data_IF_488330113185
#
_entry.id   IF_488330113185
#
_cell.length_a   1.000
_cell.length_b   1.000
_cell.length_c   1.000
_cell.angle_alpha   90.00
_cell.angle_beta   90.00
_cell.angle_gamma   90.00
#
_symmetry.space_group_name_H-M   'P 1'
#
loop_
_entity.id
_entity.type
_entity.pdbx_description
1 polymer ?
#
# COMPACT_ATOMS: atom_id res chain seq x y z
N UNK A 1 15.64 -24.26 12.25
CA UNK A 1 15.34 -22.43 12.05
C UNK A 1 16.37 -22.53 10.35
N UNK A 2 15.62 -21.60 9.14
CA UNK A 2 16.33 -21.38 8.27
C UNK A 2 17.60 -20.59 8.17
N UNK A 3 17.96 -21.00 7.43
CA UNK A 3 19.43 -20.20 6.74
C UNK A 3 18.98 -18.97 6.03
N UNK A 4 20.27 -17.76 6.07
CA UNK A 4 19.20 -16.62 5.70
C UNK A 4 19.53 -16.46 4.06
N UNK A 5 20.23 -17.38 3.26
CA UNK A 5 20.29 -18.02 2.28
C UNK A 5 18.69 -18.90 1.79
N UNK A 6 18.36 -19.43 2.14
CA UNK A 6 16.88 -20.32 2.13
C UNK A 6 16.03 -19.00 1.91
N UNK A 7 15.86 -18.44 3.10
CA UNK A 7 14.97 -17.27 3.40
C UNK A 7 15.14 -16.65 2.13
N UNK A 8 15.81 -15.80 1.63
CA UNK A 8 16.30 -15.10 0.50
C UNK A 8 15.90 -16.01 -0.83
N UNK A 9 16.20 -17.62 -0.81
CA UNK A 9 15.80 -18.10 -2.02
C UNK A 9 13.90 -18.70 -2.10
N UNK A 10 12.93 -18.32 -0.84
CA UNK A 10 11.57 -18.70 -0.51
C UNK A 10 11.19 -17.44 -0.99
N UNK A 11 11.81 -16.08 -0.79
CA UNK A 11 11.39 -14.61 -1.25
C UNK A 11 11.49 -14.41 -2.62
N UNK A 12 12.64 -14.87 -2.92
CA UNK A 12 12.72 -14.47 -4.69
C UNK A 12 11.89 -15.53 -5.29
N UNK A 13 11.12 -16.51 -4.85
CA UNK A 13 10.59 -17.52 -5.13
C UNK A 13 9.02 -17.22 -5.33
N UNK A 14 8.79 -16.08 -4.24
CA UNK A 14 7.46 -15.55 -4.31
C UNK A 14 6.60 -16.09 -2.69
N UNK A 15 7.71 -16.85 -2.07
CA UNK A 15 6.46 -17.88 -0.75
C UNK A 15 7.22 -17.04 0.51
N UNK A 16 6.31 -16.66 1.33
CA UNK A 16 6.66 -16.18 2.83
C UNK A 16 7.29 -17.32 3.61
N UNK A 17 8.12 -17.31 4.49
CA UNK A 17 8.85 -18.56 4.71
C UNK A 17 8.36 -18.29 6.10
N UNK A 18 7.78 -19.01 6.72
CA UNK A 18 8.04 -19.78 8.29
C UNK A 18 8.22 -20.41 9.07
N UNK A 19 8.98 -20.22 10.33
CA UNK A 19 9.98 -20.44 10.98
C UNK A 19 9.26 -21.56 12.60
N UNK A 20 9.22 -22.51 12.91
CA UNK A 20 8.89 -23.10 14.23
C UNK A 20 9.58 -22.01 15.46
N UNK A 21 8.19 -22.16 16.11
CA UNK A 21 8.79 -21.29 17.31
C UNK A 21 7.52 -21.48 18.58
N UNK A 22 8.46 -22.65 19.62
CA UNK A 22 7.85 -23.24 20.19
C UNK A 22 6.62 -24.45 19.64
N UNK A 23 5.57 -24.24 20.26
CA UNK A 23 4.04 -24.69 19.65
C UNK A 23 3.71 -24.37 18.51
N UNK A 24 4.25 -23.40 17.91
CA UNK A 24 3.44 -22.37 16.74
C UNK A 24 4.81 -22.36 15.42
N UNK A 25 4.15 -21.70 14.61
CA UNK A 25 4.84 -21.26 13.18
C UNK A 25 5.11 -19.62 13.30
N UNK A 26 6.01 -19.41 13.31
CA UNK A 26 6.20 -17.52 13.14
C UNK A 26 6.85 -17.30 11.66
N UNK A 27 6.05 -16.24 11.00
CA UNK A 27 6.39 -15.45 9.45
C UNK A 27 7.09 -14.83 9.56
N UNK A 28 8.58 -15.36 9.47
CA UNK A 28 10.10 -14.42 8.79
C UNK A 28 9.63 -12.93 8.13
N UNK A 29 9.46 -13.23 6.92
CA UNK A 29 8.71 -12.37 6.07
C UNK A 29 8.03 -12.37 5.25
N UNK A 30 6.73 -11.68 5.99
CA UNK A 30 5.33 -11.59 4.78
C UNK A 30 5.87 -10.45 3.49
N UNK A 31 5.48 -11.64 2.27
CA UNK A 31 5.42 -11.20 0.80
C UNK A 31 3.85 -11.99 0.28
N UNK A 32 4.05 -10.88 -0.77
CA UNK A 32 3.00 -11.51 -1.36
C UNK A 32 3.42 -12.36 -3.33
N UNK A 33 2.66 -13.47 -3.78
CA UNK A 33 3.44 -13.67 -4.60
C UNK A 33 3.09 -12.84 -5.63
N UNK A 34 2.92 -11.78 -5.67
CA UNK A 34 2.78 -10.38 -7.11
C UNK A 34 3.82 -9.75 -6.68
N UNK A 35 4.76 -9.32 -8.03
CA UNK A 35 5.83 -8.35 -8.00
C UNK A 35 5.61 -6.88 -7.59
N UNK A 36 6.77 -6.34 -7.71
CA UNK A 36 6.51 -4.61 -7.47
C UNK A 36 6.46 -4.16 -9.10
N UNK A 37 6.08 -3.45 -9.21
CA UNK A 37 6.36 -2.78 -10.97
C UNK A 37 5.88 -3.73 -12.19
N UNK A 38 5.88 -3.10 -12.80
CA UNK A 38 5.84 -3.74 -14.62
C UNK A 38 6.78 -4.98 -14.66
N UNK A 39 7.71 -5.12 -13.37
CA UNK A 39 8.99 -6.24 -13.87
C UNK A 39 7.87 -7.41 -13.78
N UNK A 40 8.57 -8.29 -14.83
CA UNK A 40 8.99 -9.66 -14.99
C UNK A 40 10.05 -10.21 -13.95
N UNK A 41 10.68 -9.22 -13.14
CA UNK A 41 12.34 -9.75 -12.63
C UNK A 41 12.19 -8.66 -10.98
N UNK A 42 11.15 -8.14 -10.84
CA UNK A 42 10.97 -7.30 -9.22
C UNK A 42 10.74 -8.00 -8.22
N UNK A 43 11.39 -7.35 -7.10
CA UNK A 43 11.24 -7.96 -5.54
C UNK A 43 9.44 -8.39 -5.72
N UNK A 44 9.07 -9.98 -5.12
CA UNK A 44 7.69 -9.68 -4.56
C UNK A 44 7.48 -8.69 -3.71
N UNK A 45 6.16 -8.09 -3.93
CA UNK A 45 5.83 -6.70 -2.93
C UNK A 45 5.69 -7.51 -1.52
N UNK A 46 5.90 -6.49 -0.58
CA UNK A 46 6.18 -6.77 1.14
C UNK A 46 3.96 -6.73 1.34
N UNK A 47 3.66 -7.61 1.81
CA UNK A 47 2.50 -7.91 2.34
C UNK A 47 1.65 -6.66 3.43
N UNK A 48 2.10 -6.33 3.47
CA UNK A 48 1.94 -4.45 3.90
C UNK A 48 1.59 -3.64 3.32
N UNK A 49 2.34 -3.80 2.23
CA UNK A 49 2.42 -2.66 1.34
C UNK A 49 1.46 -2.92 0.74
N UNK A 50 0.87 -4.46 -0.28
CA UNK A 50 -0.26 -4.37 -0.61
C UNK A 50 -1.53 -4.25 0.05
N UNK A 51 -1.90 -4.21 1.02
CA UNK A 51 -3.15 -4.02 2.12
C UNK A 51 -2.93 -2.45 2.47
N UNK A 52 -1.76 -1.75 2.48
CA UNK A 52 -2.50 -0.26 2.83
C UNK A 52 -2.63 0.16 1.37
N UNK A 53 -1.81 -0.26 0.20
CA UNK A 53 -2.38 0.17 -0.98
C UNK A 53 -3.92 -0.32 -1.30
N UNK A 54 -4.41 -1.29 -0.97
CA UNK A 54 -5.95 -1.75 -0.93
C UNK A 54 -6.46 -1.19 -0.53
N UNK A 55 -6.43 -0.96 1.28
CA UNK A 55 -7.19 0.14 2.23
C UNK A 55 -7.45 1.10 1.61
N UNK A 56 -6.60 1.90 1.23
CA UNK A 56 -6.61 3.46 0.22
C UNK A 56 -7.31 2.94 -0.92
N UNK A 57 -7.35 2.08 -1.30
CA UNK A 57 -8.20 2.13 -2.94
C UNK A 57 -9.48 1.75 -2.76
N UNK A 58 -9.47 0.96 -1.58
CA UNK A 58 -11.31 0.92 -1.21
C UNK A 58 -12.16 1.70 -0.37
N UNK A 59 -11.29 2.53 0.45
CA UNK A 59 -11.24 3.66 1.49
C UNK A 59 -11.97 4.99 0.18
N UNK A 60 -11.47 5.34 -0.57
CA UNK A 60 -11.43 6.07 -2.02
C UNK A 60 -12.58 6.17 -2.64
N UNK A 61 -12.52 4.37 -3.48
CA UNK A 61 -13.67 4.02 -4.03
C UNK A 61 -14.97 4.17 -3.36
N UNK A 62 -15.06 3.52 -2.11
CA UNK A 62 -16.53 4.10 -1.29
C UNK A 62 -16.97 5.74 -0.99
N UNK A 63 -15.84 6.22 -1.19
CA UNK A 63 -15.83 7.85 -0.36
C UNK A 63 -16.49 8.42 -1.59
N UNK A 64 -16.13 8.13 -3.12
CA UNK A 64 -16.37 9.04 -4.10
C UNK A 64 -17.14 8.33 -4.79
N UNK A 65 -17.60 6.71 -4.63
CA UNK A 65 -18.75 6.22 -5.30
C UNK A 65 -20.20 6.36 -4.42
N UNK A 66 -19.71 7.16 -3.36
CA UNK A 66 -20.92 7.56 -2.70
C UNK A 66 -21.52 8.81 -2.35
N UNK A 67 -20.68 9.83 -2.51
CA UNK A 67 -21.04 11.06 -2.81
C UNK A 67 -21.20 11.81 -4.25
N UNK A 68 -20.97 10.79 -4.95
CA UNK A 68 -20.70 11.59 -6.69
C UNK A 68 -21.61 10.07 -7.55
N UNK A 69 -22.07 9.68 -7.08
CA UNK A 69 -23.40 8.56 -7.54
C UNK A 69 -24.47 9.66 -8.17
N UNK A 70 -24.49 9.93 -9.73
CA UNK A 70 -25.25 10.29 -10.23
C UNK A 70 -25.02 11.98 -10.81
N UNK A 71 -23.79 12.46 -10.07
CA UNK A 71 -23.71 13.61 -10.67
C UNK A 71 -22.41 13.50 -12.39
N UNK A 72 -23.06 15.05 -13.00
CA UNK A 72 -22.02 14.98 -14.63
C UNK A 72 -20.78 15.40 -13.75
N UNK A 73 -19.71 14.66 -14.57
CA UNK A 73 -18.45 15.05 -14.82
C UNK A 73 -18.07 16.25 -15.36
N UNK A 74 -17.83 17.39 -14.48
CA UNK A 74 -17.59 18.50 -14.82
C UNK A 74 -16.43 19.30 -14.30
N UNK A 75 -15.85 20.45 -14.38
CA UNK A 75 -14.62 20.72 -13.70
C UNK A 75 -15.37 20.80 -11.78
N UNK A 76 -16.29 21.12 -11.41
CA UNK A 76 -16.63 21.50 -10.01
C UNK A 76 -16.60 19.96 -9.40
N UNK A 77 -17.48 18.90 -9.91
CA UNK A 77 -17.54 17.47 -9.64
C UNK A 77 -15.93 17.10 -9.50
N UNK A 78 -15.44 17.61 -10.38
CA UNK A 78 -13.58 16.65 -10.65
C UNK A 78 -13.08 17.51 -8.86
N UNK A 79 -13.16 18.71 -8.98
CA UNK A 79 -12.53 19.34 -7.69
C UNK A 79 -13.32 18.78 -6.60
N UNK A 80 -14.16 18.56 -6.20
CA UNK A 80 -15.13 17.78 -5.45
C UNK A 80 -14.22 16.29 -5.26
N UNK A 81 -14.28 15.12 -6.54
CA UNK A 81 -13.52 14.59 -5.77
C UNK A 81 -11.99 14.69 -5.73
N UNK A 82 -11.27 15.60 -5.84
CA UNK A 82 -10.11 15.59 -5.65
C UNK A 82 -10.22 16.20 -3.82
N UNK A 83 -10.95 16.85 -3.64
CA UNK A 83 -11.31 17.12 -1.86
C UNK A 83 -11.62 16.52 -1.53
N UNK A 84 -12.57 15.17 -2.10
CA UNK A 84 -12.29 14.21 -1.15
C UNK A 84 -11.92 12.83 -0.62
N UNK A 85 -11.05 12.58 -2.16
CA UNK A 85 -9.65 11.80 -2.01
C UNK A 85 -8.47 12.55 -1.14
N UNK A 86 -8.50 13.60 -0.94
CA UNK A 86 -7.36 14.69 0.19
C UNK A 86 -7.73 14.23 1.34
N UNK A 87 -9.33 14.40 1.66
CA UNK A 87 -9.96 13.63 3.03
C UNK A 87 -9.48 12.33 3.25
N UNK A 88 -9.59 11.16 2.19
CA UNK A 88 -9.56 10.06 2.97
C UNK A 88 -8.04 9.99 2.83
N UNK A 89 -7.10 10.20 1.66
CA UNK A 89 -5.85 10.26 2.56
C UNK A 89 -4.88 10.63 3.23
N UNK A 90 -5.27 11.65 3.76
CA UNK A 90 -5.28 12.17 5.14
C UNK A 90 -5.48 11.80 6.46
N UNK A 91 -6.83 10.92 6.19
CA UNK A 91 -7.23 9.65 7.66
C UNK A 91 -6.09 8.77 7.05
N UNK A 92 -6.00 7.70 6.02
CA UNK A 92 -5.10 6.73 6.08
C UNK A 92 -3.65 7.36 6.59
N UNK A 93 -3.03 8.59 6.36
CA UNK A 93 -1.95 8.99 7.04
C UNK A 93 -2.00 9.24 8.37
N UNK A 94 -2.86 9.47 8.89
CA UNK A 94 -3.15 9.58 10.55
C UNK A 94 -3.42 8.26 11.40
N UNK A 95 -3.73 7.39 10.60
CA UNK A 95 -3.63 6.26 10.91
C UNK A 95 -2.22 5.08 10.81
N UNK A 96 -1.11 6.00 10.39
CA UNK A 96 -0.23 5.16 9.74
C UNK A 96 -0.15 4.11 9.23
N UNK A 97 -0.91 4.16 8.12
CA UNK A 97 -0.77 3.16 6.39
C UNK A 97 -0.15 3.86 5.49
N UNK A 98 -0.23 5.08 5.49
CA UNK A 98 0.22 6.07 4.67
C UNK A 98 1.42 6.91 5.25
N UNK A 99 2.60 7.17 4.83
CA UNK A 99 3.40 8.18 5.48
C UNK A 99 3.16 9.78 4.96
N UNK A 100 3.12 9.65 3.72
CA UNK A 100 2.88 10.85 2.49
C UNK A 100 2.18 10.59 1.55
N UNK A 101 1.81 11.79 0.75
CA UNK A 101 0.77 11.68 -0.18
C UNK A 101 1.08 13.14 -0.98
N UNK A 102 1.04 12.79 -2.57
CA UNK A 102 0.35 14.08 -3.16
C UNK A 102 -0.72 14.82 -3.81
N UNK A 103 -0.87 16.13 -4.00
CA UNK A 103 -2.30 16.05 -4.01
C UNK A 103 -3.19 15.48 -5.16
N UNK A 104 -3.89 14.81 -5.08
CA UNK A 104 -5.04 13.69 -6.14
C UNK A 104 -5.26 15.12 -7.35
N UNK A 105 -4.87 14.34 -8.33
CA UNK A 105 -5.08 14.81 -9.72
C UNK A 105 -6.72 14.13 -10.45
N UNK A 106 -7.82 15.24 -10.49
CA UNK A 106 -8.44 14.39 -11.09
C UNK A 106 -8.93 14.89 -12.75
N UNK A 107 -8.75 14.35 -13.39
CA UNK A 107 -9.10 14.58 -14.74
C UNK A 107 -9.94 14.17 -15.70
N UNK A 108 -11.04 14.18 -16.66
CA UNK A 108 -11.44 13.63 -17.09
C UNK A 108 -10.48 12.23 -18.53
N UNK A 109 -11.27 11.54 -18.68
CA UNK A 109 -10.65 10.57 -19.39
C UNK A 109 -10.57 10.73 -21.07
N UNK A 110 -9.35 10.88 -21.65
CA UNK A 110 -9.15 11.41 -22.94
C UNK A 110 -10.06 10.96 -23.94
N UNK A 111 -10.42 10.00 -23.82
CA UNK A 111 -11.23 9.17 -25.12
C UNK A 111 -13.14 9.04 -24.56
N UNK A 112 -13.42 9.64 -23.49
CA UNK A 112 -14.15 9.60 -22.59
C UNK A 112 -14.94 10.89 -21.68
N UNK A 113 -15.66 11.59 -22.31
CA UNK A 113 -15.67 12.81 -21.17
C UNK A 113 -16.43 12.31 -20.11
N UNK A 114 -17.29 11.32 -20.02
CA UNK A 114 -18.25 10.98 -18.96
C UNK A 114 -17.60 10.20 -17.97
N UNK A 115 -16.29 9.95 -17.92
CA UNK A 115 -15.37 9.21 -17.22
C UNK A 115 -14.53 10.29 -16.37
N UNK A 116 -14.16 9.93 -15.22
CA UNK A 116 -13.22 10.38 -14.34
C UNK A 116 -12.29 9.56 -14.27
N UNK A 117 -10.93 10.07 -14.44
CA UNK A 117 -9.64 9.54 -13.83
C UNK A 117 -8.93 10.54 -12.61
N UNK A 118 -8.58 9.83 -11.70
CA UNK A 118 -8.45 10.33 -10.54
C UNK A 118 -6.98 9.57 -10.27
N UNK A 119 -5.91 9.86 -10.39
CA UNK A 119 -4.04 9.78 -9.88
C UNK A 119 -3.92 10.29 -9.26
N UNK A 120 -3.39 9.30 -8.11
CA UNK A 120 -2.58 9.32 -6.45
C UNK A 120 -1.25 8.98 -6.40
N UNK A 121 -0.40 9.39 -6.05
CA UNK A 121 0.88 8.91 -5.60
C UNK A 121 1.11 9.40 -3.98
N UNK A 122 1.19 8.12 -3.51
CA UNK A 122 1.58 7.93 -1.68
C UNK A 122 2.65 6.95 -1.49
N UNK A 123 3.32 6.94 -0.54
CA UNK A 123 4.25 6.56 -0.10
C UNK A 123 3.33 5.65 1.10
N UNK A 124 3.62 4.48 0.90
CA UNK A 124 3.29 3.56 2.19
C UNK A 124 4.32 3.73 3.63
N UNK A 125 3.29 3.70 4.90
CA UNK A 125 4.38 3.41 6.08
C UNK A 125 5.38 2.78 5.56
N UNK A 126 6.45 2.81 6.51
CA UNK A 126 7.59 1.43 6.68
C UNK A 126 6.97 1.00 7.70
N UNK A 127 6.71 -0.44 7.63
CA UNK A 127 7.11 -1.55 8.37
C UNK A 127 7.86 -1.18 9.74
N UNK A 128 7.56 -1.11 11.02
CA UNK A 128 8.56 -0.69 11.92
C UNK A 128 9.26 -2.47 12.12
N UNK A 129 10.46 -2.56 11.11
CA UNK A 129 10.97 -4.17 11.40
C UNK A 129 11.70 -4.20 12.43
N UNK A 130 11.00 -4.57 14.10
CA UNK A 130 11.91 -4.87 14.97
C UNK A 130 13.29 -4.23 14.75
N UNK A 131 13.09 -3.24 16.13
CA UNK A 131 14.24 -2.45 16.32
C UNK A 131 14.40 -3.41 17.68
N UNK A 132 16.28 -4.18 17.34
CA UNK A 132 16.64 -5.11 18.69
C UNK A 132 17.80 -4.33 18.71
N UNK A 133 17.89 -3.35 19.71
CA UNK A 133 19.28 -2.65 20.53
C UNK A 133 19.57 -3.46 21.52
N UNK A 134 21.01 -4.42 21.44
CA UNK A 134 21.46 -5.02 22.09
C UNK A 134 22.95 -3.72 22.46
N UNK A 135 22.78 -3.51 24.25
CA UNK A 135 23.71 -2.99 24.45
C UNK A 135 24.80 -3.57 25.30
N UNK A 136 25.99 -3.91 25.26
CA UNK A 136 26.80 -4.40 26.24
C UNK A 136 27.69 -3.32 27.06
N UNK A 137 27.83 -3.60 28.38
CA UNK A 137 28.25 -2.89 28.87
C UNK A 137 29.89 -3.16 29.41
N UNK A 138 31.02 -3.12 29.61
CA UNK A 138 32.05 -3.36 29.62
C UNK A 138 32.61 -2.22 30.65
N UNK A 139 32.86 -2.76 31.97
CA UNK A 139 33.79 -2.60 32.86
C UNK A 139 34.95 -2.67 33.08
#
# INVERSE_FOLDING_TARGET
MLTAVQIETLLRAGVAPFEGRGEGAACVRAITTGRTGDASEGPHAALSTALAVDAVVTAVRGAVGTRLRGLKNNAVTRESIASQITVELEAKRALGVIDSYEPPRVTAHPCDASVCVATLSMRVAPEISQIVVAAEIVV
#
